data_IF_331909098405
#
_entry.id   IF_331909098405
#
_cell.length_a   1.000
_cell.length_b   1.000
_cell.length_c   1.000
_cell.angle_alpha   90.00
_cell.angle_beta   90.00
_cell.angle_gamma   90.00
#
_symmetry.space_group_name_H-M   'P 1'
#
loop_
_entity.id
_entity.type
_entity.pdbx_description
1 polymer ?
#
# COMPACT_ATOMS: atom_id res chain seq x y z
N UNK A 1 -11.25 -5.31 72.95
CA UNK A 1 -11.86 -5.45 72.14
C UNK A 1 -11.03 -5.23 70.55
N UNK A 2 -10.66 -6.29 70.08
CA UNK A 2 -9.46 -5.96 69.28
C UNK A 2 -10.38 -7.01 67.53
N UNK A 3 -10.92 -5.59 66.72
CA UNK A 3 -11.32 -6.52 65.61
C UNK A 3 -10.15 -6.80 64.49
N UNK A 4 -10.22 -8.02 64.46
CA UNK A 4 -9.09 -8.62 63.44
C UNK A 4 -9.71 -8.33 62.17
N UNK A 5 -9.20 -7.78 60.74
CA UNK A 5 -9.51 -7.60 59.49
C UNK A 5 -9.06 -8.80 58.72
N UNK A 6 -9.76 -9.38 58.35
CA UNK A 6 -9.72 -10.82 57.23
C UNK A 6 -9.67 -9.96 55.62
N UNK A 7 -8.36 -9.62 55.46
CA UNK A 7 -7.80 -9.41 53.98
C UNK A 7 -8.38 -10.94 53.00
N UNK A 8 -9.79 -10.89 52.27
CA UNK A 8 -9.91 -11.49 51.27
C UNK A 8 -9.43 -11.33 49.82
N UNK A 9 -8.68 -12.57 49.31
CA UNK A 9 -7.97 -12.31 47.99
C UNK A 9 -9.07 -12.53 46.77
N UNK A 10 -8.98 -11.65 45.61
CA UNK A 10 -9.63 -11.51 44.37
C UNK A 10 -10.09 -12.81 44.05
N UNK A 11 -10.83 -13.61 44.03
CA UNK A 11 -11.33 -14.49 42.81
C UNK A 11 -10.37 -14.50 41.32
N UNK A 12 -10.09 -15.46 40.93
CA UNK A 12 -9.36 -15.14 39.34
C UNK A 12 -11.42 -15.51 39.06
N UNK A 13 -10.73 -14.18 37.78
CA UNK A 13 -11.75 -14.15 36.77
C UNK A 13 -11.78 -15.05 35.80
N UNK A 14 -12.51 -16.13 35.68
CA UNK A 14 -12.51 -16.98 34.60
C UNK A 14 -12.11 -16.18 33.25
N UNK A 15 -11.33 -16.65 32.38
CA UNK A 15 -12.00 -16.32 31.02
C UNK A 15 -12.12 -17.09 30.12
N UNK A 16 -12.88 -17.26 29.42
CA UNK A 16 -13.96 -17.59 28.63
C UNK A 16 -12.93 -18.57 27.40
N UNK A 17 -13.29 -19.77 27.68
CA UNK A 17 -12.68 -20.31 26.10
C UNK A 17 -13.03 -20.55 24.68
N UNK A 18 -12.50 -18.95 24.48
CA UNK A 18 -12.50 -18.68 23.37
C UNK A 18 -12.42 -20.07 21.90
N UNK A 19 -11.38 -20.74 22.18
CA UNK A 19 -11.26 -21.82 21.13
C UNK A 19 -12.74 -23.21 21.04
N UNK A 20 -12.80 -23.18 22.36
CA UNK A 20 -14.39 -24.05 22.75
C UNK A 20 -15.47 -23.12 22.26
N UNK A 21 -15.78 -22.07 22.14
CA UNK A 21 -17.10 -21.25 21.64
C UNK A 21 -16.85 -21.45 19.71
N UNK A 22 -15.90 -21.11 19.47
CA UNK A 22 -15.83 -20.81 18.08
C UNK A 22 -15.65 -22.23 17.67
N UNK A 23 -15.17 -23.07 17.93
CA UNK A 23 -15.14 -24.96 17.51
C UNK A 23 -16.38 -25.41 17.79
N UNK A 24 -17.35 -25.12 18.34
CA UNK A 24 -18.91 -25.59 18.41
C UNK A 24 -19.69 -24.62 17.38
N UNK A 25 -19.52 -23.73 17.56
CA UNK A 25 -20.22 -22.38 16.16
C UNK A 25 -20.07 -23.08 14.58
N UNK A 26 -18.34 -23.14 14.69
CA UNK A 26 -18.10 -24.02 13.03
C UNK A 26 -18.56 -25.23 13.08
N UNK A 27 -18.55 -26.22 13.73
CA UNK A 27 -19.47 -27.70 13.83
C UNK A 27 -20.84 -27.51 13.84
N UNK A 28 -21.50 -26.79 14.23
CA UNK A 28 -23.13 -26.55 13.95
C UNK A 28 -23.04 -26.19 12.73
N UNK A 29 -22.33 -25.36 11.84
CA UNK A 29 -22.77 -24.69 11.24
C UNK A 29 -22.27 -25.45 9.49
N UNK A 30 -21.16 -26.65 10.28
CA UNK A 30 -20.72 -27.78 8.97
C UNK A 30 -21.93 -28.48 9.15
N UNK A 31 -22.46 -28.98 10.18
CA UNK A 31 -23.27 -29.68 10.65
C UNK A 31 -24.83 -29.52 9.88
N UNK A 32 -24.89 -28.36 9.41
CA UNK A 32 -26.41 -27.95 9.04
C UNK A 32 -26.28 -28.12 7.29
N UNK A 33 -25.18 -28.26 6.98
CA UNK A 33 -24.56 -28.61 4.97
C UNK A 33 -25.50 -29.52 5.23
N UNK A 34 -26.88 -29.76 4.10
CA UNK A 34 -27.17 -31.06 4.07
C UNK A 34 -27.26 -30.91 1.78
N UNK A 35 -27.46 -32.46 1.47
CA UNK A 35 -27.48 -32.45 0.04
C UNK A 35 -28.60 -31.96 -0.35
N UNK A 36 -29.76 -31.70 0.50
CA UNK A 36 -30.86 -31.26 0.33
C UNK A 36 -31.30 -29.50 0.29
N UNK A 37 -30.10 -29.23 0.51
CA UNK A 37 -30.12 -27.44 0.69
C UNK A 37 -30.05 -26.95 -0.84
N UNK A 38 -31.30 -26.08 -0.72
CA UNK A 38 -31.01 -25.17 -1.68
C UNK A 38 -29.61 -24.35 -2.23
N UNK A 39 -29.63 -24.01 -3.15
CA UNK A 39 -28.80 -22.50 -3.82
C UNK A 39 -28.70 -21.57 -2.79
N UNK A 40 -29.34 -21.40 -2.97
CA UNK A 40 -29.63 -19.92 -1.99
C UNK A 40 -29.38 -20.21 -0.53
N UNK A 41 -29.83 -21.56 0.07
CA UNK A 41 -29.42 -21.58 1.40
C UNK A 41 -28.27 -22.19 1.51
N UNK A 42 -27.50 -22.74 0.64
CA UNK A 42 -26.25 -22.68 0.46
C UNK A 42 -25.45 -21.52 0.58
N UNK A 43 -25.41 -20.57 -0.35
CA UNK A 43 -25.00 -19.37 -0.06
C UNK A 43 -25.27 -18.26 0.74
N UNK A 44 -26.27 -18.39 2.00
CA UNK A 44 -26.37 -18.17 3.30
C UNK A 44 -25.31 -18.54 3.86
N UNK A 45 -25.26 -20.16 4.41
CA UNK A 45 -24.75 -20.70 4.83
C UNK A 45 -22.98 -20.60 4.90
N UNK A 46 -22.88 -20.38 3.37
CA UNK A 46 -21.54 -19.69 3.23
C UNK A 46 -21.19 -18.49 4.21
N UNK A 47 -21.91 -18.00 3.86
CA UNK A 47 -21.51 -16.23 4.25
C UNK A 47 -21.21 -16.19 6.16
N UNK A 48 -22.23 -17.32 6.27
CA UNK A 48 -21.82 -17.58 8.04
C UNK A 48 -20.72 -17.80 8.46
N UNK A 49 -20.45 -18.85 7.43
CA UNK A 49 -19.13 -19.54 7.71
C UNK A 49 -17.90 -18.48 7.67
N UNK A 50 -18.09 -17.75 6.40
CA UNK A 50 -17.27 -16.28 6.10
C UNK A 50 -17.03 -15.36 7.28
N UNK A 51 -18.20 -15.35 7.58
CA UNK A 51 -17.94 -13.92 8.96
C UNK A 51 -17.68 -14.70 10.49
N UNK A 52 -17.95 -16.03 10.52
CA UNK A 52 -17.59 -16.63 12.03
C UNK A 52 -15.79 -16.69 11.88
N UNK A 53 -15.16 -16.94 10.98
CA UNK A 53 -13.82 -17.08 10.24
C UNK A 53 -13.28 -15.69 10.18
N UNK A 54 -13.91 -14.66 9.85
CA UNK A 54 -13.73 -13.16 10.05
C UNK A 54 -13.15 -12.59 11.64
N UNK A 55 -14.46 -12.87 12.12
CA UNK A 55 -14.49 -12.63 13.63
C UNK A 55 -13.57 -13.01 14.62
N UNK A 56 -13.26 -14.78 14.48
CA UNK A 56 -12.13 -15.58 15.12
C UNK A 56 -10.73 -14.95 14.69
N UNK A 57 -10.64 -14.83 13.39
CA UNK A 57 -9.47 -13.82 13.05
C UNK A 57 -9.28 -12.75 13.56
N UNK A 58 -10.16 -11.85 13.85
CA UNK A 58 -10.26 -10.70 14.22
C UNK A 58 -9.48 -10.67 15.95
N UNK A 59 -10.33 -11.95 16.70
CA UNK A 59 -10.26 -11.99 18.13
C UNK A 59 -8.77 -12.31 18.23
N UNK A 60 -8.04 -13.54 17.56
CA UNK A 60 -6.44 -14.05 17.72
C UNK A 60 -5.99 -12.74 17.44
N UNK A 61 -5.87 -12.34 16.26
CA UNK A 61 -5.21 -10.84 16.11
C UNK A 61 -5.04 -9.92 17.10
N UNK A 62 -6.24 -9.92 17.61
CA UNK A 62 -6.55 -9.02 19.48
C UNK A 62 -5.60 -9.47 20.31
N UNK A 63 -6.00 -11.04 20.70
CA UNK A 63 -5.23 -11.35 21.62
C UNK A 63 -3.55 -11.48 21.18
N UNK A 64 -3.34 -11.62 20.10
CA UNK A 64 -1.78 -11.47 19.61
C UNK A 64 -1.21 -10.31 19.73
N UNK A 65 -1.82 -9.24 19.62
CA UNK A 65 -1.61 -7.95 20.27
C UNK A 65 -1.21 -7.61 21.83
N UNK A 66 -2.24 -7.87 22.51
CA UNK A 66 -2.30 -8.01 24.10
C UNK A 66 -0.82 -8.84 24.35
N UNK A 67 -0.50 -10.08 23.95
CA UNK A 67 0.73 -11.06 24.32
C UNK A 67 1.71 -10.04 24.26
N UNK A 68 2.14 -9.72 23.44
CA UNK A 68 3.07 -9.21 22.58
C UNK A 68 3.08 -7.83 23.92
N UNK A 69 2.60 -7.10 23.80
CA UNK A 69 2.33 -5.83 24.73
C UNK A 69 2.86 -6.31 26.62
N UNK A 70 2.16 -7.25 26.40
CA UNK A 70 2.17 -7.94 28.61
C UNK A 70 3.72 -8.78 27.93
N UNK A 71 4.42 -9.24 27.08
CA UNK A 71 5.97 -9.74 26.91
C UNK A 71 6.85 -8.46 26.61
N UNK A 72 6.34 -7.33 26.04
CA UNK A 72 6.79 -5.93 26.51
C UNK A 72 7.07 -5.49 27.74
N UNK A 73 5.86 -5.24 28.16
CA UNK A 73 5.93 -4.80 29.69
C UNK A 73 6.62 -5.77 30.85
N UNK A 74 6.31 -6.93 30.41
CA UNK A 74 7.33 -8.20 31.29
C UNK A 74 8.85 -7.84 31.28
N UNK A 75 9.08 -7.78 30.13
CA UNK A 75 11.22 -7.50 29.59
C UNK A 75 11.57 -6.44 29.82
N UNK A 76 10.66 -5.52 30.32
CA UNK A 76 11.05 -3.79 30.41
C UNK A 76 10.54 -3.58 32.20
N UNK A 77 10.91 -4.45 33.24
CA UNK A 77 9.64 -3.81 34.34
C UNK A 77 10.65 -2.14 35.20
N UNK A 78 11.99 -1.80 34.31
CA UNK A 78 12.50 -0.87 34.95
C UNK A 78 11.90 0.80 34.86
N UNK A 79 11.32 0.85 33.41
CA UNK A 79 10.47 2.29 32.75
C UNK A 79 9.63 2.64 33.27
N UNK A 80 9.11 1.84 34.48
CA UNK A 80 8.13 2.35 35.05
C UNK A 80 8.38 3.86 35.85
N UNK A 81 9.24 4.75 35.69
CA UNK A 81 9.97 6.30 36.59
C UNK A 81 10.36 6.92 35.78
N UNK A 82 10.30 7.25 34.31
CA UNK A 82 10.82 8.25 33.47
C UNK A 82 9.95 8.34 32.77
N UNK A 83 9.11 9.54 33.08
CA UNK A 83 8.49 10.54 31.92
C UNK A 83 9.25 10.99 30.83
N UNK A 84 8.91 10.68 29.49
CA UNK A 84 9.44 10.92 28.50
C UNK A 84 9.99 11.99 28.67
N UNK A 85 10.50 13.14 29.08
CA UNK A 85 10.97 14.21 28.77
C UNK A 85 11.67 14.21 27.20
N UNK A 86 10.53 14.08 25.99
CA UNK A 86 10.64 14.11 24.74
C UNK A 86 11.32 15.70 24.69
N UNK A 87 12.75 15.44 24.05
CA UNK A 87 12.89 16.69 23.26
C UNK A 87 12.12 16.87 22.21
N UNK A 88 11.45 18.04 22.84
CA UNK A 88 10.57 18.68 22.02
C UNK A 88 10.76 20.06 20.94
N UNK A 89 11.00 19.24 19.90
CA UNK A 89 11.10 20.01 18.56
C UNK A 89 9.76 20.59 18.55
N UNK A 90 10.31 22.16 18.94
CA UNK A 90 9.64 23.64 18.90
C UNK A 90 9.08 23.81 17.43
N UNK A 91 7.77 23.90 17.24
CA UNK A 91 7.29 24.40 15.62
C UNK A 91 6.23 23.57 15.51
N UNK A 92 5.46 22.64 16.09
CA UNK A 92 4.48 21.86 15.15
C UNK A 92 3.18 21.66 16.48
N UNK A 93 2.09 22.42 17.54
CA UNK A 93 0.97 22.19 17.90
C UNK A 93 0.39 21.13 17.09
N UNK A 94 -0.19 19.91 17.95
CA UNK A 94 -0.44 19.19 16.78
C UNK A 94 -2.13 19.17 18.09
N UNK A 95 -3.14 19.69 17.24
CA UNK A 95 -3.90 19.97 17.93
C UNK A 95 -4.63 19.35 18.95
N UNK A 96 -5.15 19.30 19.79
CA UNK A 96 -5.37 18.24 21.12
C UNK A 96 -7.05 18.06 20.99
N UNK A 97 -7.59 17.71 19.80
CA UNK A 97 -8.50 16.96 19.54
C UNK A 97 -9.14 15.88 20.41
N UNK A 98 -9.90 15.53 21.06
CA UNK A 98 -10.06 14.10 21.88
C UNK A 98 -10.90 13.54 20.74
N UNK A 99 -10.47 12.63 20.07
CA UNK A 99 -10.75 12.06 18.95
C UNK A 99 -11.80 11.01 19.18
N UNK A 100 -12.49 10.35 18.78
CA UNK A 100 -13.39 8.80 19.50
C UNK A 100 -12.48 7.67 18.86
N UNK A 101 -12.70 6.59 19.49
CA UNK A 101 -12.03 5.38 18.76
C UNK A 101 -12.59 5.11 17.53
N UNK A 102 -13.89 5.46 17.22
CA UNK A 102 -14.34 5.93 16.27
C UNK A 102 -14.02 6.62 14.84
N UNK A 103 -13.33 7.53 15.18
CA UNK A 103 -12.32 8.30 14.54
C UNK A 103 -11.38 7.75 14.22
N UNK A 104 -10.46 7.25 15.25
CA UNK A 104 -8.87 7.06 14.97
C UNK A 104 -8.90 5.86 13.60
N UNK A 105 -10.20 4.71 13.83
CA UNK A 105 -10.36 3.70 13.01
C UNK A 105 -11.06 4.26 11.82
N UNK A 106 -11.73 5.25 11.61
CA UNK A 106 -12.24 5.88 10.19
C UNK A 106 -10.71 6.46 9.35
N UNK A 107 -9.47 6.95 9.87
CA UNK A 107 -8.09 7.00 9.08
C UNK A 107 -8.01 6.11 8.62
N UNK A 108 -8.30 4.68 9.00
CA UNK A 108 -7.92 3.59 8.14
C UNK A 108 -8.50 3.50 6.82
N UNK A 109 -9.27 3.49 6.55
CA UNK A 109 -9.69 3.71 4.76
C UNK A 109 -9.14 4.82 4.30
N UNK A 110 -8.47 6.01 4.87
CA UNK A 110 -7.61 6.80 3.80
C UNK A 110 -5.90 6.52 3.99
N UNK A 111 -5.43 5.60 4.63
CA UNK A 111 -4.43 4.91 4.54
C UNK A 111 -4.64 3.75 3.44
N UNK A 112 -5.32 3.31 3.26
CA UNK A 112 -5.89 2.42 2.76
C UNK A 112 -5.79 2.47 1.44
N UNK A 113 -6.81 3.65 1.28
CA UNK A 113 -6.74 4.26 -0.47
C UNK A 113 -5.45 4.59 -0.83
N UNK A 114 -4.37 4.87 -0.31
CA UNK A 114 -3.23 5.80 -0.31
C UNK A 114 -2.23 4.19 -1.12
N UNK A 115 -2.33 3.04 -0.51
CA UNK A 115 -1.86 2.16 -0.52
C UNK A 115 -2.31 1.38 -1.86
N UNK A 116 -3.92 0.86 -1.78
CA UNK A 116 -4.04 0.28 -2.76
C UNK A 116 -4.78 0.63 -4.22
N UNK A 117 -4.83 2.65 -4.09
CA UNK A 117 -6.25 2.69 -4.87
C UNK A 117 -5.69 3.94 -5.48
N UNK A 118 -5.43 5.08 -5.23
CA UNK A 118 -5.01 6.74 -5.64
C UNK A 118 -4.23 7.39 -3.97
N UNK A 119 -3.45 8.17 -4.85
CA UNK A 119 -2.42 8.91 -4.14
C UNK A 119 -3.09 10.31 -3.24
N UNK A 120 -4.10 10.87 -4.37
CA UNK A 120 -4.69 12.07 -3.94
C UNK A 120 -5.97 11.89 -4.26
N UNK A 121 -7.06 12.29 -3.79
CA UNK A 121 -8.75 12.57 -3.98
C UNK A 121 -8.76 13.58 -5.11
N UNK A 122 -9.53 13.52 -6.02
CA UNK A 122 -10.38 14.38 -7.23
C UNK A 122 -11.11 15.41 -5.87
N UNK A 123 -10.36 16.08 -5.27
CA UNK A 123 -11.05 17.42 -4.90
C UNK A 123 -11.82 17.84 -5.86
N UNK A 124 -13.11 18.84 -5.68
CA UNK A 124 -13.42 19.49 -6.24
C UNK A 124 -13.56 20.88 -6.27
N UNK A 125 -14.15 21.90 -6.66
CA UNK A 125 -13.59 23.02 -6.49
C UNK A 125 -15.13 23.21 -5.30
N UNK A 126 -14.96 23.40 -3.59
CA UNK A 126 -15.90 23.08 -3.00
C UNK A 126 -15.27 22.41 -1.78
N UNK A 127 -13.98 21.68 -1.99
CA UNK A 127 -13.55 21.52 -0.29
C UNK A 127 -13.61 20.68 0.92
N UNK A 128 -15.35 20.72 0.96
CA UNK A 128 -15.65 20.16 2.51
C UNK A 128 -16.60 18.62 2.18
N UNK A 129 -17.18 18.13 0.91
CA UNK A 129 -17.95 16.94 1.34
C UNK A 129 -17.30 15.89 0.07
N UNK A 130 -17.21 15.12 0.68
CA UNK A 130 -17.15 13.48 -0.40
C UNK A 130 -18.82 13.54 -1.14
N UNK A 131 -18.87 14.35 -1.63
CA UNK A 131 -19.98 13.86 -2.24
C UNK A 131 -20.49 14.30 -3.85
N UNK A 132 -20.79 13.22 -4.83
CA UNK A 132 -21.12 13.51 -6.22
C UNK A 132 -22.00 14.85 -6.49
N UNK A 133 -20.89 15.94 -6.98
CA UNK A 133 -21.34 16.94 -7.82
C UNK A 133 -22.42 17.10 -8.63
N UNK A 134 -23.35 17.89 -7.96
CA UNK A 134 -24.39 18.16 -9.12
C UNK A 134 -23.69 19.12 -10.06
N UNK A 135 -23.39 18.62 -11.25
CA UNK A 135 -23.38 19.50 -12.59
C UNK A 135 -21.58 19.58 -12.71
N UNK A 136 -20.68 18.94 -12.26
CA UNK A 136 -18.94 18.60 -13.07
C UNK A 136 -19.21 18.45 -14.72
N UNK A 137 -17.98 18.60 -15.23
CA UNK A 137 -17.93 18.38 -16.75
C UNK A 137 -17.72 16.53 -16.30
N UNK A 138 -18.38 16.41 -17.35
CA UNK A 138 -18.08 14.68 -17.64
C UNK A 138 -17.08 13.81 -17.31
N UNK A 139 -16.20 14.33 -17.35
CA UNK A 139 -14.77 13.53 -17.21
C UNK A 139 -14.16 13.82 -15.89
N UNK A 140 -14.59 15.08 -14.68
CA UNK A 140 -14.72 15.12 -13.78
C UNK A 140 -15.34 14.49 -12.66
N UNK A 141 -16.70 14.32 -12.93
CA UNK A 141 -17.57 13.92 -12.37
C UNK A 141 -17.53 11.96 -12.09
N UNK A 142 -16.59 12.05 -14.16
CA UNK A 142 -16.16 10.12 -13.91
C UNK A 142 -15.40 9.67 -13.00
N UNK A 143 -14.03 10.62 -12.39
CA UNK A 143 -13.15 10.21 -11.83
C UNK A 143 -13.50 10.49 -10.30
N UNK A 144 -13.90 11.50 -10.12
CA UNK A 144 -14.94 11.03 -8.33
C UNK A 144 -15.99 9.98 -8.38
N UNK A 145 -16.66 9.73 -8.97
CA UNK A 145 -17.72 8.53 -8.95
C UNK A 145 -16.64 6.91 -9.23
N UNK A 146 -15.40 7.30 -9.68
CA UNK A 146 -14.57 6.19 -9.95
C UNK A 146 -13.68 6.21 -8.47
N UNK A 147 -13.45 7.18 -7.90
CA UNK A 147 -12.65 6.77 -6.68
C UNK A 147 -13.87 7.12 -5.47
N UNK A 148 -14.54 7.06 -5.63
CA UNK A 148 -16.14 6.80 -4.14
C UNK A 148 -16.63 5.41 -4.67
N UNK A 149 -16.92 4.90 -5.84
CA UNK A 149 -16.80 3.43 -5.94
C UNK A 149 -15.32 2.40 -5.36
N UNK A 150 -14.02 2.82 -5.29
CA UNK A 150 -13.01 2.50 -5.06
C UNK A 150 -13.25 2.34 -3.48
N UNK A 151 -13.55 3.77 -2.50
CA UNK A 151 -13.63 4.05 -1.39
C UNK A 151 -14.98 2.81 -1.01
N UNK A 152 -15.84 3.13 -1.50
CA UNK A 152 -17.03 2.18 -0.80
C UNK A 152 -15.85 0.46 -1.23
N UNK A 153 -15.38 -0.24 -1.77
CA UNK A 153 -14.89 -1.25 -1.81
C UNK A 153 -13.47 -1.33 -0.99
N UNK A 154 -13.59 -0.64 -0.53
CA UNK A 154 -12.40 -0.58 0.50
C UNK A 154 -12.53 -0.66 2.40
N UNK A 155 -13.99 0.11 2.56
CA UNK A 155 -14.14 0.44 3.37
C UNK A 155 -15.14 -0.71 3.98
N UNK A 156 -14.87 -0.97 5.38
CA UNK A 156 -15.74 -1.49 6.21
C UNK A 156 -17.62 -1.08 6.40
N UNK A 157 -18.16 -2.12 6.00
CA UNK A 157 -19.89 -2.24 5.48
C UNK A 157 -19.82 -0.91 6.84
N UNK A 158 -19.70 -1.24 8.09
CA UNK A 158 -19.77 -0.37 9.17
C UNK A 158 -19.61 1.37 9.50
N UNK A 159 -18.84 1.49 8.27
CA UNK A 159 -18.10 2.95 8.04
C UNK A 159 -19.24 3.86 7.32
N UNK A 160 -19.58 2.69 6.44
CA UNK A 160 -20.13 3.13 5.24
C UNK A 160 -21.56 4.75 5.01
N UNK A 161 -22.54 4.34 6.48
CA UNK A 161 -23.26 5.28 6.68
C UNK A 161 -22.96 6.97 7.22
N UNK A 162 -21.59 6.81 7.58
CA UNK A 162 -20.46 8.13 7.59
C UNK A 162 -20.26 8.91 6.85
N UNK A 163 -20.39 8.35 5.69
CA UNK A 163 -19.46 8.89 4.26
C UNK A 163 -20.08 10.55 3.97
N UNK A 164 -21.27 10.72 4.21
CA UNK A 164 -21.71 12.25 4.17
C UNK A 164 -21.58 12.95 5.07
N UNK A 165 -20.97 12.54 6.44
CA UNK A 165 -20.66 13.52 7.90
C UNK A 165 -19.10 14.12 7.72
N UNK A 166 -19.03 15.17 7.56
CA UNK A 166 -18.04 16.16 7.25
C UNK A 166 -16.85 15.91 8.15
N UNK A 167 -17.02 15.08 9.02
CA UNK A 167 -15.73 14.93 9.96
C UNK A 167 -15.46 13.47 9.64
N UNK A 168 -15.87 12.60 8.57
CA UNK A 168 -15.28 11.38 8.17
C UNK A 168 -14.68 11.98 6.94
N UNK A 169 -14.92 12.96 6.04
CA UNK A 169 -14.02 13.11 4.78
C UNK A 169 -12.87 13.74 5.50
N UNK A 170 -12.87 14.34 6.82
CA UNK A 170 -11.76 14.87 7.24
C UNK A 170 -10.50 13.63 7.69
N UNK A 171 -11.50 12.94 8.62
CA UNK A 171 -10.47 11.91 8.84
C UNK A 171 -9.91 10.76 7.87
N UNK A 172 -10.43 10.82 6.62
CA UNK A 172 -10.25 10.62 5.55
C UNK A 172 -9.32 10.99 5.01
N UNK A 173 -9.19 12.53 4.66
CA UNK A 173 -8.19 12.93 4.24
C UNK A 173 -6.81 13.16 5.51
N UNK A 174 -7.03 13.09 6.24
CA UNK A 174 -6.00 13.11 7.36
C UNK A 174 -5.39 11.62 7.24
N UNK A 175 -5.83 10.67 7.25
CA UNK A 175 -5.42 9.14 6.97
C UNK A 175 -4.65 9.01 5.64
N UNK A 176 -5.06 9.67 4.98
CA UNK A 176 -4.35 9.58 3.47
C UNK A 176 -2.86 10.66 3.63
N UNK A 177 -3.07 11.82 4.34
CA UNK A 177 -2.07 12.93 4.26
C UNK A 177 -0.72 12.06 5.34
N UNK A 178 -1.56 11.53 6.26
CA UNK A 178 -0.48 10.39 7.28
C UNK A 178 0.33 9.52 6.79
N UNK A 179 -0.38 8.77 5.66
CA UNK A 179 0.48 7.83 5.04
C UNK A 179 1.45 8.47 4.11
N UNK A 180 0.96 9.41 3.47
CA UNK A 180 1.75 9.83 2.06
C UNK A 180 3.04 10.09 3.20
N UNK A 181 3.20 11.02 4.08
CA UNK A 181 4.42 11.82 4.50
C UNK A 181 4.68 10.08 5.37
N UNK A 182 4.34 9.54 5.68
CA UNK A 182 4.96 7.95 6.26
C UNK A 182 6.03 7.47 5.55
N UNK A 183 5.18 7.24 4.12
CA UNK A 183 5.86 6.72 3.27
C UNK A 183 7.01 7.50 2.25
N UNK A 184 6.92 8.76 2.48
CA UNK A 184 7.70 9.49 1.78
C UNK A 184 8.78 9.65 2.90
N UNK A 185 8.86 9.58 4.37
CA UNK A 185 9.75 9.80 5.19
C UNK A 185 10.58 8.51 5.09
N UNK A 186 9.83 7.08 5.13
CA UNK A 186 10.63 6.09 4.67
C UNK A 186 11.09 5.87 4.11
N UNK A 187 10.74 5.88 2.57
CA UNK A 187 11.67 5.97 1.03
C UNK A 187 12.77 6.64 1.49
N UNK A 188 12.39 7.86 1.82
CA UNK A 188 14.27 8.96 1.25
C UNK A 188 14.94 8.91 3.11
N UNK A 189 14.70 8.81 3.70
CA UNK A 189 15.31 8.58 4.84
C UNK A 189 15.47 7.08 5.70
N UNK A 190 14.95 6.27 6.13
CA UNK A 190 14.80 4.88 6.08
C UNK A 190 15.40 3.99 5.28
N UNK A 191 14.87 3.91 4.40
CA UNK A 191 14.65 2.88 3.36
C UNK A 191 16.00 3.06 2.51
N UNK A 192 16.32 4.05 1.91
CA UNK A 192 16.57 4.55 0.99
C UNK A 192 18.23 3.44 0.38
N UNK A 193 18.92 3.51 1.59
CA UNK A 193 19.96 2.47 1.75
C UNK A 193 19.73 0.49 0.59
N UNK A 194 18.34 0.60 1.39
CA UNK A 194 18.16 -1.11 0.86
C UNK A 194 17.23 -1.17 -0.39
N UNK A 195 16.65 0.32 -0.67
CA UNK A 195 16.38 0.35 -1.64
C UNK A 195 17.27 0.31 -3.01
N UNK A 196 17.80 1.39 -2.92
CA UNK A 196 19.32 1.43 -3.90
C UNK A 196 20.90 0.30 -3.54
N UNK A 197 20.27 -0.95 -3.43
CA UNK A 197 21.17 -1.58 -2.91
C UNK A 197 21.14 -2.52 -4.21
N UNK A 198 22.67 -3.09 -4.50
CA UNK A 198 22.46 -3.25 -6.14
C UNK A 198 21.97 -2.09 -7.40
N UNK A 199 22.07 -1.20 -7.02
CA UNK A 199 22.03 -0.09 -8.10
C UNK A 199 23.30 0.10 -8.37
N UNK A 200 23.54 0.21 -9.73
CA UNK A 200 25.43 0.42 -10.51
C UNK A 200 24.78 2.06 -10.33
N UNK A 201 25.11 2.51 -9.24
CA UNK A 201 25.26 4.46 -9.09
C UNK A 201 26.53 4.84 -9.73
N UNK A 202 26.97 5.17 -10.65
CA UNK A 202 28.47 5.92 -10.72
C UNK A 202 29.09 6.45 -9.77
N UNK A 203 30.50 6.03 -9.38
CA UNK A 203 31.31 6.57 -8.07
C UNK A 203 31.73 8.10 -8.53
N UNK A 204 31.50 8.76 -8.08
CA UNK A 204 32.04 10.19 -8.11
C UNK A 204 33.22 9.83 -8.24
N UNK A 205 34.00 10.22 -9.94
CA UNK A 205 35.50 10.21 -10.19
C UNK A 205 36.22 11.10 -9.34
N UNK A 206 36.87 10.20 -7.85
CA UNK A 206 38.08 10.99 -7.36
C UNK A 206 38.54 12.23 -7.92
N UNK A 207 38.42 13.23 -7.37
CA UNK A 207 39.40 14.87 -8.05
C UNK A 207 40.57 14.22 -7.20
N UNK A 208 41.45 13.22 -8.74
CA UNK A 208 43.21 13.60 -8.12
C UNK A 208 42.91 13.88 -9.79
N UNK A 209 43.82 15.15 -9.19
CA UNK A 209 44.66 15.71 -10.28
C UNK A 209 44.39 16.00 -12.03
N UNK A 210 42.92 16.00 -12.05
CA UNK A 210 42.11 16.45 -13.34
C UNK A 210 42.13 18.10 -13.13
N UNK A 211 43.23 18.58 -14.06
CA UNK A 211 42.85 20.16 -14.26
C UNK A 211 41.46 20.56 -15.08
N UNK A 212 41.28 22.06 -14.84
CA UNK A 212 39.97 22.18 -14.68
C UNK A 212 39.78 22.40 -16.23
N UNK A 213 40.29 21.88 -17.84
CA UNK A 213 40.09 22.77 -18.52
C UNK A 213 39.42 21.93 -19.50
N UNK A 214 39.59 20.92 -19.93
CA UNK A 214 38.94 19.84 -20.68
C UNK A 214 37.57 18.92 -20.57
N UNK A 215 36.32 19.72 -19.91
CA UNK A 215 35.09 18.71 -20.09
C UNK A 215 33.97 19.37 -20.99
N UNK A 216 34.13 19.92 -21.96
CA UNK A 216 32.58 20.28 -22.35
C UNK A 216 32.38 18.97 -23.72
N UNK A 217 32.14 18.30 -23.10
CA UNK A 217 31.45 17.25 -24.13
C UNK A 217 30.10 17.17 -23.37
N UNK A 218 29.37 17.27 -24.50
CA UNK A 218 27.63 17.25 -24.01
C UNK A 218 27.67 15.76 -24.03
N UNK A 219 27.22 15.12 -22.73
CA UNK A 219 26.46 13.71 -23.03
C UNK A 219 27.25 13.06 -21.65
N UNK A 220 27.88 13.58 -21.07
CA UNK A 220 29.13 13.32 -19.66
C UNK A 220 27.84 13.60 -18.59
N UNK A 221 27.55 12.77 -17.88
CA UNK A 221 26.96 12.43 -16.36
C UNK A 221 28.41 13.23 -15.32
N UNK A 222 27.63 14.33 -15.01
CA UNK A 222 29.26 15.25 -14.11
C UNK A 222 28.80 14.95 -12.59
N UNK A 223 27.31 14.48 -12.69
CA UNK A 223 27.10 14.61 -10.97
C UNK A 223 26.06 13.20 -10.79
N UNK A 224 25.65 12.33 -9.27
CA UNK A 224 25.04 11.28 -9.29
C UNK A 224 23.73 12.14 -9.25
N UNK A 225 23.39 13.70 -9.17
CA UNK A 225 21.95 14.44 -9.28
C UNK A 225 21.87 13.96 -11.00
N UNK A 226 22.75 14.38 -11.61
CA UNK A 226 22.42 14.51 -13.17
C UNK A 226 22.15 12.82 -13.51
N UNK A 227 23.30 12.43 -12.80
CA UNK A 227 22.47 10.32 -12.95
C UNK A 227 21.65 10.00 -12.99
N UNK A 228 20.16 10.29 -11.73
CA UNK A 228 19.28 10.36 -11.26
C UNK A 228 18.29 11.20 -11.82
N UNK A 229 18.67 11.93 -12.52
CA UNK A 229 17.56 13.23 -13.35
C UNK A 229 17.17 12.45 -14.69
N UNK A 230 18.58 11.96 -15.21
CA UNK A 230 18.14 10.83 -16.64
C UNK A 230 17.37 9.83 -16.08
N UNK A 231 17.63 9.20 -15.36
CA UNK A 231 17.02 7.83 -14.95
C UNK A 231 15.45 8.08 -14.37
N UNK A 232 15.18 9.47 -13.96
CA UNK A 232 13.93 9.68 -13.79
C UNK A 232 12.35 10.68 -15.24
N UNK A 233 13.76 10.67 -16.36
CA UNK A 233 12.96 10.57 -17.29
C UNK A 233 13.69 11.81 -17.99
N UNK A 234 14.55 12.88 -17.64
CA UNK A 234 14.87 14.33 -18.30
C UNK A 234 15.22 14.19 -19.62
N UNK A 235 14.89 15.04 -19.90
CA UNK A 235 15.16 15.03 -21.80
C UNK A 235 15.95 16.57 -21.66
N UNK A 236 17.25 16.83 -21.86
CA UNK A 236 17.93 17.88 -21.99
C UNK A 236 17.87 18.56 -23.09
N UNK A 237 16.69 18.25 -24.05
CA UNK A 237 16.70 19.39 -25.16
C UNK A 237 15.38 20.21 -24.53
N UNK A 238 14.71 19.98 -23.94
CA UNK A 238 13.25 20.38 -23.76
C UNK A 238 13.21 21.28 -22.24
N UNK A 239 13.96 20.71 -21.34
CA UNK A 239 14.52 20.92 -20.31
C UNK A 239 13.28 20.06 -19.16
N UNK A 240 12.32 18.98 -20.12
CA UNK A 240 11.12 18.81 -19.12
C UNK A 240 11.47 17.09 -19.00
N UNK A 241 10.57 16.53 -17.73
CA UNK A 241 10.55 15.06 -17.28
C UNK A 241 9.43 14.49 -18.18
N UNK A 242 10.07 13.33 -19.19
CA UNK A 242 8.98 12.67 -19.50
C UNK A 242 8.12 11.56 -19.21
N UNK A 243 7.03 11.76 -19.60
CA UNK A 243 6.13 10.49 -18.40
C UNK A 243 6.21 8.98 -18.71
N UNK A 244 6.57 8.82 -20.14
CA UNK A 244 6.97 7.43 -20.11
C UNK A 244 8.24 6.86 -20.46
N UNK A 245 9.12 7.32 -20.81
CA UNK A 245 10.61 7.42 -21.01
C UNK A 245 11.30 7.68 -19.83
N UNK A 246 11.26 6.73 -18.66
CA UNK A 246 11.71 6.85 -17.74
C UNK A 246 12.07 6.01 -17.59
N UNK A 247 14.00 5.40 -17.57
CA UNK A 247 14.52 4.16 -16.94
C UNK A 247 13.82 3.45 -16.05
N UNK A 248 13.50 3.83 -15.41
CA UNK A 248 13.47 3.79 -13.97
C UNK A 248 11.89 2.80 -13.73
N UNK A 249 11.10 2.50 -14.75
CA UNK A 249 9.96 2.37 -14.95
C UNK A 249 9.87 0.93 -16.00
N UNK A 250 10.90 0.83 -16.83
CA UNK A 250 11.45 -0.10 -17.22
C UNK A 250 12.26 -1.29 -17.52
N UNK A 251 11.84 -2.46 -17.15
CA UNK A 251 12.77 -3.92 -17.05
C UNK A 251 14.24 -3.70 -17.34
N UNK A 252 14.02 -3.23 -18.75
CA UNK A 252 15.49 -2.93 -19.23
C UNK A 252 16.17 -1.75 -19.32
N UNK A 253 15.73 -0.80 -18.21
CA UNK A 253 15.87 0.19 -18.00
C UNK A 253 15.97 1.35 -19.31
N UNK A 254 15.65 0.83 -20.72
CA UNK A 254 15.89 2.00 -21.56
C UNK A 254 14.79 3.04 -21.33
N UNK A 255 15.32 4.07 -22.28
CA UNK A 255 14.27 5.36 -22.29
C UNK A 255 13.30 4.99 -23.89
N UNK A 256 13.09 3.99 -24.16
CA UNK A 256 12.08 3.54 -25.27
C UNK A 256 11.05 2.81 -24.74
N UNK A 257 9.45 3.79 -24.76
CA UNK A 257 8.75 2.94 -24.42
C UNK A 257 7.92 1.25 -24.92
N UNK A 258 8.06 0.76 -24.19
CA UNK A 258 7.82 -0.69 -24.74
C UNK A 258 6.78 -1.41 -23.42
N UNK A 259 5.99 -1.59 -23.97
CA UNK A 259 4.62 -1.93 -22.37
C UNK A 259 4.93 -3.66 -22.22
N UNK A 260 5.84 -4.21 -22.58
CA UNK A 260 5.99 -5.46 -22.30
C UNK A 260 7.17 -5.12 -20.87
N UNK A 261 7.80 -4.20 -20.88
CA UNK A 261 8.64 -3.73 -19.50
C UNK A 261 8.61 -2.40 -18.46
N UNK A 262 7.35 -2.28 -19.68
CA UNK A 262 6.68 -1.01 -18.80
C UNK A 262 6.55 -1.35 -17.00
N UNK A 263 6.93 -0.60 -16.35
CA UNK A 263 6.35 -0.87 -14.68
C UNK A 263 6.90 -2.29 -14.14
N UNK A 264 7.83 -2.82 -14.57
CA UNK A 264 8.75 -4.22 -14.50
C UNK A 264 9.57 -3.71 -13.87
N UNK A 265 10.74 -2.77 -13.78
CA UNK A 265 11.72 -2.23 -13.11
C UNK A 265 11.56 -2.42 -11.63
N UNK A 266 12.99 -3.30 -11.22
CA UNK A 266 13.03 -3.87 -9.79
C UNK A 266 12.18 -2.89 -8.27
N UNK A 267 13.30 -1.95 -8.84
CA UNK A 267 12.94 -0.69 -7.76
C UNK A 267 11.54 -0.65 -7.44
N UNK A 268 10.66 -0.66 -8.41
CA UNK A 268 8.76 -0.69 -7.88
C UNK A 268 8.20 -1.59 -6.86
N UNK A 269 9.01 -2.45 -7.38
CA UNK A 269 8.42 -4.09 -6.68
C UNK A 269 9.06 -3.77 -5.20
N UNK A 270 10.15 -3.61 -4.65
CA UNK A 270 11.34 -2.62 -3.57
C UNK A 270 10.34 -1.68 -3.04
N UNK A 271 10.02 -0.61 -3.34
CA UNK A 271 9.45 0.51 -2.99
C UNK A 271 8.07 0.03 -2.62
N UNK A 272 7.12 -0.88 -3.34
CA UNK A 272 6.42 -1.39 -2.55
C UNK A 272 6.33 -2.39 -1.79
N UNK A 273 7.43 -2.83 -1.53
CA UNK A 273 7.12 -4.19 -0.50
C UNK A 273 7.77 -3.02 0.69
N UNK A 274 8.72 -2.27 0.69
CA UNK A 274 9.32 -0.88 1.50
C UNK A 274 7.59 -0.41 2.52
N UNK A 275 6.73 0.25 1.41
CA UNK A 275 5.43 0.83 1.71
C UNK A 275 4.39 -0.60 3.05
N UNK A 276 4.40 -1.50 1.75
CA UNK A 276 3.55 -2.67 2.81
C UNK A 276 3.99 -3.52 4.17
N UNK A 277 5.96 -3.54 3.83
CA UNK A 277 6.56 -4.72 5.19
C UNK A 277 7.58 -3.67 5.97
N UNK A 278 7.55 -2.75 5.16
CA UNK A 278 8.70 -2.19 5.74
C UNK A 278 9.97 -2.00 5.03
N UNK A 279 10.97 -1.38 6.03
CA UNK A 279 12.70 -0.78 5.95
C UNK A 279 13.01 -2.02 4.86
N UNK A 280 12.82 -3.13 6.01
CA UNK A 280 13.79 -4.18 5.67
C UNK A 280 13.40 -5.41 4.23
N UNK A 281 12.10 -5.45 4.23
CA UNK A 281 11.64 -6.27 2.89
C UNK A 281 12.68 -5.74 1.66
N UNK A 282 12.51 -4.63 0.83
CA UNK A 282 13.31 -4.84 -0.23
C UNK A 282 14.18 -5.49 -0.89
N UNK A 283 15.08 -5.72 0.54
CA UNK A 283 16.59 -7.03 0.02
C UNK A 283 16.03 -8.28 0.32
N UNK A 284 14.70 -8.72 0.45
CA UNK A 284 14.37 -9.80 0.14
C UNK A 284 13.11 -10.65 -0.93
N UNK A 285 12.66 -9.26 -1.24
CA UNK A 285 11.67 -9.86 -2.69
C UNK A 285 12.83 -10.10 -4.09
N UNK A 286 13.55 -9.12 -3.73
CA UNK A 286 14.34 -9.76 -4.97
C UNK A 286 14.95 -11.49 -4.90
N UNK A 287 15.10 -11.81 -3.76
CA UNK A 287 15.46 -13.59 -3.44
C UNK A 287 14.35 -13.95 -3.55
N UNK A 288 12.97 -13.82 -3.94
CA UNK A 288 11.91 -14.35 -3.61
C UNK A 288 12.21 -15.26 -2.27
N UNK A 289 12.47 -14.36 -1.36
CA UNK A 289 12.41 -15.39 -0.11
C UNK A 289 11.12 -14.70 0.69
N UNK A 290 10.18 -15.02 1.71
CA UNK A 290 9.17 -14.69 2.47
C UNK A 290 9.77 -14.04 3.25
N UNK A 291 9.49 -12.91 3.51
CA UNK A 291 9.41 -12.13 4.71
C UNK A 291 8.22 -12.58 6.12
N UNK A 292 8.88 -12.77 7.10
CA UNK A 292 8.02 -12.70 8.05
C UNK A 292 8.04 -11.09 8.79
N UNK A 293 7.80 -10.47 9.16
CA UNK A 293 7.77 -9.19 9.42
C UNK A 293 7.33 -9.62 11.14
N UNK A 294 8.32 -8.96 12.39
CA UNK A 294 7.88 -9.23 13.56
C UNK A 294 6.96 -8.67 13.65
N UNK A 295 6.66 -7.21 13.16
CA UNK A 295 5.20 -6.57 13.94
C UNK A 295 4.28 -6.63 12.79
N UNK A 296 2.97 -5.97 13.06
CA UNK A 296 2.15 -6.39 12.32
C UNK A 296 2.50 -5.13 11.26
N UNK A 297 2.03 -5.43 9.86
CA UNK A 297 2.40 -4.48 8.53
C UNK A 297 1.58 -4.26 7.38
N UNK A 298 1.20 -3.09 6.98
CA UNK A 298 -0.01 -2.33 6.23
C UNK A 298 -0.17 -3.61 5.29
N UNK A 299 0.28 -5.07 4.71
CA UNK A 299 0.00 -5.59 4.29
C UNK A 299 -0.92 -6.89 5.14
N UNK A 300 -0.75 -6.89 6.53
CA UNK A 300 -1.53 -7.67 7.10
C UNK A 300 -2.70 -6.99 8.03
N UNK A 301 -2.47 -5.78 7.87
CA UNK A 301 -3.74 -4.65 8.74
C UNK A 301 -4.99 -4.93 7.73
N UNK A 302 -4.18 -4.84 6.48
CA UNK A 302 -5.36 -4.28 5.35
C UNK A 302 -5.96 -5.55 4.35
N UNK A 303 -5.24 -6.93 5.27
CA UNK A 303 -5.45 -7.89 4.53
C UNK A 303 -5.02 -7.90 2.86
N UNK A 304 -4.09 -7.44 2.42
CA UNK A 304 -3.34 -7.20 1.20
C UNK A 304 -2.21 -8.92 0.91
N UNK A 305 -3.59 -8.89 -0.30
CA UNK A 305 -3.12 -10.40 -0.65
C UNK A 305 -2.42 -10.50 -2.72
N UNK A 306 -2.86 -9.81 -3.35
CA UNK A 306 -2.40 -9.00 -4.57
C UNK A 306 -2.23 -7.79 -4.80
N UNK A 307 -1.69 -7.84 -5.79
CA UNK A 307 -0.91 -6.37 -6.38
C UNK A 307 -2.44 -5.49 -7.34
N UNK A 308 -2.85 -4.08 -7.32
CA UNK A 308 -3.66 -3.31 -7.79
C UNK A 308 -2.97 -2.29 -8.52
N UNK A 309 -3.75 -1.78 -9.34
CA UNK A 309 -3.39 -1.17 -10.44
C UNK A 309 -2.96 0.49 -9.87
N UNK A 310 -3.56 0.86 -8.94
CA UNK A 310 -3.04 1.82 -8.64
C UNK A 310 -1.74 1.86 -7.22
N UNK A 311 -1.63 0.51 -6.82
CA UNK A 311 -0.04 0.20 -6.32
C UNK A 311 1.08 -0.07 -7.20
N UNK A 312 0.89 0.07 -8.71
CA UNK A 312 2.00 -0.09 -9.46
C UNK A 312 1.97 1.45 -9.90
N UNK A 313 0.82 1.98 -10.38
CA UNK A 313 1.34 3.52 -10.55
C UNK A 313 1.69 4.40 -9.29
N UNK A 314 1.44 4.06 -8.07
CA UNK A 314 1.60 4.47 -6.95
C UNK A 314 2.99 4.49 -6.93
N UNK A 315 4.09 3.27 -7.55
CA UNK A 315 5.20 3.01 -6.99
C UNK A 315 6.10 3.97 -7.63
N UNK A 316 5.25 3.68 -9.24
CA UNK A 316 6.03 4.32 -10.53
C UNK A 316 6.37 6.13 -10.21
N UNK A 317 5.52 6.25 -9.43
CA UNK A 317 5.31 8.11 -9.03
C UNK A 317 5.94 8.33 -8.28
N UNK A 318 6.29 7.40 -6.93
CA UNK A 318 6.86 7.05 -5.74
C UNK A 318 8.72 7.12 -6.52
N UNK A 319 9.33 6.04 -7.14
CA UNK A 319 10.16 5.94 -7.88
C UNK A 319 11.20 7.34 -8.61
N UNK A 320 10.27 8.35 -9.36
CA UNK A 320 10.30 9.41 -10.20
C UNK A 320 10.47 10.45 -8.78
N UNK A 321 9.55 10.38 -8.10
CA UNK A 321 9.63 11.59 -6.46
C UNK A 321 11.20 11.07 -5.72
N UNK A 322 11.18 9.69 -5.43
CA UNK A 322 12.69 9.57 -4.22
C UNK A 322 13.56 10.35 -4.95
N UNK A 323 13.83 10.27 -6.60
CA UNK A 323 15.27 11.06 -7.29
C UNK A 323 15.13 11.79 -7.83
N UNK A 324 13.80 13.02 -7.46
CA UNK A 324 14.15 14.17 -7.92
C UNK A 324 14.69 14.91 -7.00
N UNK A 325 14.73 16.29 -7.03
CA UNK A 325 15.54 17.15 -6.42
C UNK A 325 14.22 18.26 -5.55
N UNK A 326 12.95 17.55 -5.83
CA UNK A 326 12.03 18.20 -4.65
C UNK A 326 12.26 17.45 -3.19
N UNK A 327 11.74 17.98 -2.22
CA UNK A 327 11.91 17.94 -0.90
C UNK A 327 10.86 17.48 -0.31
N UNK A 328 9.46 17.56 -1.00
CA UNK A 328 8.04 17.07 -0.01
C UNK A 328 8.22 16.30 -1.23
N UNK A 329 6.57 15.13 -0.67
CA UNK A 329 5.88 15.00 -1.78
C UNK A 329 4.33 15.16 -1.99
N UNK A 330 4.71 16.77 -2.92
CA UNK A 330 3.27 17.10 -3.33
C UNK A 330 2.46 16.48 -4.67
N UNK A 331 1.25 17.26 -4.99
CA UNK A 331 0.68 16.84 -6.53
C UNK A 331 1.91 17.70 -7.15
N UNK A 332 2.68 18.74 -7.26
CA UNK A 332 3.44 19.45 -8.26
C UNK A 332 4.52 19.25 -7.23
N UNK A 333 5.98 19.15 -7.75
CA UNK A 333 7.19 19.24 -7.42
C UNK A 333 7.68 20.87 -7.15
N UNK A 334 7.88 21.30 -5.97
CA UNK A 334 8.05 23.08 -5.74
C UNK A 334 9.83 22.90 -6.93
N UNK A 335 10.75 22.04 -6.88
CA UNK A 335 11.72 21.85 -7.82
C UNK A 335 11.93 21.45 -8.87
N UNK A 336 11.17 20.43 -9.35
CA UNK A 336 11.51 19.81 -10.53
C UNK A 336 10.12 20.60 -11.54
N UNK A 337 9.23 21.09 -11.08
CA UNK A 337 8.07 21.18 -11.49
C UNK A 337 7.01 19.91 -12.23
N UNK A 338 8.03 19.18 -11.41
CA UNK A 338 7.18 17.61 -12.07
C UNK A 338 5.73 17.20 -11.15
N UNK A 339 4.97 17.13 -11.74
CA UNK A 339 2.91 17.03 -12.07
C UNK A 339 3.18 15.45 -11.66
N UNK A 340 3.28 15.18 -10.29
CA UNK A 340 3.14 14.04 -9.46
C UNK A 340 1.64 13.44 -9.42
N UNK A 341 0.88 14.27 -9.44
CA UNK A 341 -1.11 13.93 -9.46
C UNK A 341 -1.35 13.48 -11.12
N UNK A 342 -0.81 14.38 -11.69
CA UNK A 342 -1.10 13.92 -13.25
C UNK A 342 -0.54 12.33 -13.87
N UNK A 343 1.24 12.07 -13.30
CA UNK A 343 1.91 11.26 -13.84
C UNK A 343 1.06 9.92 -13.27
N UNK A 344 0.55 10.12 -11.54
CA UNK A 344 -0.14 8.97 -10.76
C UNK A 344 -1.39 8.56 -11.94
N UNK A 345 -2.62 9.59 -12.07
CA UNK A 345 -3.59 8.96 -13.06
C UNK A 345 -3.40 9.07 -14.42
N UNK A 346 -2.30 9.08 -15.20
CA UNK A 346 -1.49 8.82 -16.28
C UNK A 346 -1.35 7.10 -16.57
N UNK A 347 -0.71 7.13 -15.59
CA UNK A 347 -0.13 5.62 -15.24
C UNK A 347 -1.17 4.66 -14.71
N UNK A 348 -2.20 5.02 -13.98
CA UNK A 348 -3.30 4.16 -13.73
C UNK A 348 -4.17 3.69 -14.57
N UNK A 349 -4.84 5.01 -15.46
CA UNK A 349 -5.30 5.08 -16.52
C UNK A 349 -4.44 3.95 -17.80
N UNK A 350 -2.97 4.54 -18.29
CA UNK A 350 -2.53 3.09 -18.84
C UNK A 350 -2.95 1.75 -18.74
N UNK A 351 -2.99 1.17 -17.11
CA UNK A 351 -3.23 -0.11 -16.47
C UNK A 351 -4.54 -0.66 -17.06
N UNK A 352 -5.12 0.26 -16.39
CA UNK A 352 -6.78 0.28 -16.67
C UNK A 352 -7.45 -0.02 -17.80
N UNK A 353 -6.63 0.57 -18.99
CA UNK A 353 -6.83 0.65 -20.37
C UNK A 353 -6.55 -0.99 -20.79
N UNK A 354 -5.51 -1.27 -20.43
CA UNK A 354 -4.65 -2.47 -20.95
C UNK A 354 -5.52 -3.78 -20.17
N UNK A 355 -5.88 -3.35 -19.20
CA UNK A 355 -7.04 -4.58 -18.56
C UNK A 355 -7.73 -4.77 -19.21
N UNK A 356 -8.91 -3.50 -19.40
CA UNK A 356 -10.19 -3.54 -20.25
C UNK A 356 -10.16 -4.04 -21.60
N UNK A 357 -9.39 -3.88 -22.50
CA UNK A 357 -9.04 -4.51 -23.63
C UNK A 357 -8.12 -5.88 -23.59
N UNK A 358 -8.37 -6.22 -22.24
CA UNK A 358 -7.46 -7.52 -21.93
C UNK A 358 -6.03 -7.75 -22.86
N UNK A 359 -5.24 -6.56 -23.01
CA UNK A 359 -4.30 -6.50 -23.72
C UNK A 359 -2.77 -7.49 -22.78
N UNK A 360 -2.16 -8.27 -23.31
CA UNK A 360 -1.08 -9.33 -22.94
C UNK A 360 -0.39 -8.74 -21.71
N UNK A 361 0.74 -7.92 -22.02
CA UNK A 361 1.14 -7.01 -21.00
C UNK A 361 0.45 -6.64 -19.91
N UNK A 362 -0.44 -5.84 -19.71
CA UNK A 362 -1.36 -5.81 -18.58
C UNK A 362 -1.39 -7.01 -17.58
N UNK A 363 -1.75 -8.43 -18.14
CA UNK A 363 -2.41 -9.10 -17.41
C UNK A 363 -0.66 -9.83 -16.68
N UNK A 364 0.35 -10.11 -17.71
CA UNK A 364 1.70 -10.80 -17.59
C UNK A 364 2.63 -9.56 -16.46
N UNK A 365 1.93 -8.03 -16.36
CA UNK A 365 2.84 -7.20 -15.31
C UNK A 365 2.04 -7.61 -14.03
N UNK A 366 0.72 -7.52 -13.66
CA UNK A 366 0.12 -8.16 -12.45
C UNK A 366 0.74 -9.90 -12.57
N UNK A 367 1.21 -10.52 -12.64
CA UNK A 367 1.71 -12.15 -12.92
C UNK A 367 3.33 -11.72 -12.09
N UNK A 368 3.80 -10.86 -12.75
CA UNK A 368 4.83 -10.66 -12.70
C UNK A 368 5.00 -9.85 -11.22
N UNK A 369 4.24 -9.21 -10.88
CA UNK A 369 4.29 -8.51 -9.36
C UNK A 369 3.85 -9.34 -8.56
N UNK A 370 3.04 -9.72 -8.40
CA UNK A 370 2.61 -11.03 -7.39
C UNK A 370 3.52 -12.34 -7.50
N UNK A 371 4.07 -12.85 -8.45
CA UNK A 371 4.85 -13.71 -8.27
C UNK A 371 6.18 -13.55 -7.28
N UNK A 372 6.71 -11.79 -7.65
CA UNK A 372 7.59 -11.38 -6.96
C UNK A 372 7.31 -11.10 -5.03
N UNK A 373 5.87 -10.75 -5.24
CA UNK A 373 5.38 -9.70 -3.70
C UNK A 373 4.78 -11.25 -2.82
N UNK A 374 3.85 -12.10 -3.77
CA UNK A 374 3.18 -13.23 -2.88
C UNK A 374 3.57 -14.06 -3.27
N UNK A 375 4.86 -14.72 -2.74
CA UNK A 375 5.43 -15.85 -3.33
C UNK A 375 4.58 -17.41 -3.14
N UNK A 376 4.23 -17.13 -1.40
CA UNK A 376 3.64 -18.52 -0.79
C UNK A 376 2.13 -17.99 -1.28
N UNK A 377 1.46 -17.20 -1.85
CA UNK A 377 0.13 -17.76 -2.36
C UNK A 377 0.09 -17.94 -3.69
N UNK A 378 1.29 -18.33 -4.59
CA UNK A 378 1.20 -19.26 -5.51
C UNK A 378 1.39 -20.03 -5.44
N UNK A 379 1.96 -21.15 -4.25
CA UNK A 379 1.92 -22.20 -3.74
C UNK A 379 1.05 -23.32 -3.20
N UNK A 380 0.07 -22.45 -3.01
CA UNK A 380 -1.26 -23.39 -2.83
C UNK A 380 -2.48 -22.26 -3.71
N UNK A 381 -2.13 -23.83 -4.74
CA UNK A 381 -2.71 -23.03 -6.16
C UNK A 381 -4.17 -23.55 -6.01
N UNK A 382 -5.07 -22.22 -6.68
CA UNK A 382 -6.47 -22.40 -7.20
C UNK A 382 -7.34 -21.30 -6.15
N UNK A 383 -6.92 -19.87 -5.14
CA UNK A 383 -7.89 -19.19 -4.68
C UNK A 383 -8.10 -17.90 -5.43
N UNK A 384 -7.63 -17.92 -6.66
CA UNK A 384 -7.67 -16.37 -7.43
C UNK A 384 -9.19 -16.96 -8.19
N UNK A 385 -10.02 -15.92 -7.93
CA UNK A 385 -11.31 -16.16 -8.63
C UNK A 385 -11.00 -16.84 -10.48
N UNK A 386 -10.83 -18.08 -10.20
CA UNK A 386 -10.70 -18.89 -11.67
C UNK A 386 -12.60 -18.97 -11.82
N UNK A 387 -12.95 -18.10 -12.69
CA UNK A 387 -13.78 -18.17 -13.53
C UNK A 387 -13.11 -18.82 -14.58
N UNK A 388 -13.58 -20.42 -14.60
CA UNK A 388 -13.50 -21.30 -15.84
C UNK A 388 -13.50 -20.79 -16.77
N UNK A 389 -12.06 -20.44 -17.56
CA UNK A 389 -11.71 -19.69 -18.74
C UNK A 389 -10.20 -20.48 -19.12
N UNK A 390 -9.47 -21.12 -18.33
CA UNK A 390 -8.10 -21.24 -18.78
C UNK A 390 -8.20 -22.05 -19.50
N UNK A 391 -8.74 -23.52 -19.96
CA UNK A 391 -8.71 -24.67 -20.86
C UNK A 391 -9.26 -23.81 -22.22
N UNK A 392 -10.56 -23.02 -22.18
CA UNK A 392 -11.00 -22.88 -23.35
C UNK A 392 -10.18 -21.90 -24.16
N UNK A 393 -9.51 -20.97 -23.93
CA UNK A 393 -9.07 -20.18 -24.14
C UNK A 393 -7.70 -20.40 -25.04
N UNK A 394 -6.57 -20.89 -24.30
CA UNK A 394 -5.87 -21.23 -25.22
C UNK A 394 -5.88 -22.50 -25.70
N UNK A 395 -6.53 -22.95 -25.92
CA UNK A 395 -6.73 -23.89 -27.03
C UNK A 395 -7.37 -23.19 -28.05
N UNK A 396 -8.39 -22.01 -27.91
CA UNK A 396 -9.08 -21.17 -29.08
C UNK A 396 -7.28 -19.90 -29.89
N UNK A 397 -6.66 -19.53 -29.17
CA UNK A 397 -5.58 -18.96 -29.64
C UNK A 397 -4.25 -19.68 -29.78
N UNK A 398 -3.94 -20.63 -29.82
CA UNK A 398 -3.96 -21.80 -30.43
C UNK A 398 -4.04 -22.41 -31.82
N UNK A 399 -5.67 -22.52 -31.74
CA UNK A 399 -6.37 -22.56 -32.88
C UNK A 399 -6.72 -21.81 -34.12
N UNK A 400 -6.52 -20.90 -34.19
CA UNK A 400 -6.05 -19.31 -34.48
C UNK A 400 -4.87 -19.10 -35.47
N UNK A 401 -3.79 -19.87 -35.34
CA UNK A 401 -2.59 -19.88 -35.26
C UNK A 401 -2.12 -21.04 -36.75
N UNK A 402 -3.15 -21.54 -37.21
CA UNK A 402 -2.58 -22.01 -38.08
C UNK A 402 -3.58 -21.78 -39.11
#
# INVERSE_FOLDING_TARGET
>A
MSQSNSSQSPSPRSTPDLDADYGAQMKDLLLSISPEMSVQQLGETRQKILALVSDHDETVTGLKRRLVDVENEANNPSKRTRRSRNHRTEGMEEPAGDFTPEELESAGPGRKMVILCALWLAVGEGGDTVSAPPGGSKDENDERQGQLRELDNIMPVELRPFMKRGWFAQALADGMKSQLANTAYRLRKDGLANLVDGLKVPKPARRHNASPRRCHQPGHIRTALDYFKRRIGWIDDTGKYSFFNIPFLHANETSKLDYNQLFRHPLLLKIWSCIIRGIVAPTHVMKKKAVHPRASTMQRIFNIQYTTPGAIAASAVWVVWMFSADETFADTGDVTDINYYERFNLYLEKILEGLGHRQLWAWELFQYWDEHLFPELNGSHSGGGAVNRDDDQREELCRRRV
#
